data_IF_121178007064
#
_entry.id   IF_121178007064
#
_cell.length_a   1.000
_cell.length_b   1.000
_cell.length_c   1.000
_cell.angle_alpha   90.00
_cell.angle_beta   90.00
_cell.angle_gamma   90.00
#
_symmetry.space_group_name_H-M   'P 1'
#
loop_
_entity.id
_entity.type
_entity.pdbx_description
1 polymer ?
#
# COMPACT_ATOMS: atom_id res chain seq x y z
N UNK A 1 31.03 -26.72 66.77
CA UNK A 1 30.09 -25.70 66.38
C UNK A 1 31.59 -24.84 65.97
N UNK A 2 31.20 -24.37 64.35
CA UNK A 2 30.86 -23.38 63.42
C UNK A 2 30.71 -22.85 62.19
N UNK A 3 29.31 -22.53 62.27
CA UNK A 3 28.47 -22.23 60.85
C UNK A 3 29.71 -21.33 60.24
N UNK A 4 29.92 -21.36 58.89
CA UNK A 4 30.94 -19.77 58.29
C UNK A 4 29.24 -20.10 57.01
N UNK A 5 28.60 -19.30 56.08
CA UNK A 5 28.43 -19.17 55.05
C UNK A 5 28.68 -17.98 54.50
N UNK A 6 29.32 -18.25 53.06
CA UNK A 6 29.10 -17.29 51.78
C UNK A 6 28.49 -17.72 50.38
N UNK A 7 27.07 -17.21 49.98
CA UNK A 7 27.12 -17.49 48.71
C UNK A 7 28.09 -16.38 47.47
N UNK A 8 28.74 -17.24 46.80
CA UNK A 8 29.39 -16.69 45.64
C UNK A 8 28.38 -16.87 44.19
N UNK A 9 28.17 -15.44 44.31
CA UNK A 9 27.09 -15.28 42.99
C UNK A 9 28.32 -15.30 41.85
N UNK A 10 28.13 -16.11 40.70
CA UNK A 10 28.40 -16.02 39.52
C UNK A 10 28.00 -14.64 38.85
N UNK A 11 28.42 -13.80 38.55
CA UNK A 11 28.00 -12.51 37.39
C UNK A 11 28.52 -13.06 36.02
N UNK A 12 27.80 -13.78 34.91
CA UNK A 12 27.85 -13.32 33.79
C UNK A 12 28.16 -12.35 32.91
N UNK A 13 29.44 -12.45 32.49
CA UNK A 13 29.57 -10.90 31.90
C UNK A 13 29.81 -11.91 30.30
N UNK A 14 29.27 -11.27 29.53
CA UNK A 14 28.87 -11.45 28.08
C UNK A 14 29.69 -9.92 27.78
N UNK A 15 30.49 -10.26 26.27
CA UNK A 15 31.45 -9.05 26.18
C UNK A 15 30.11 -8.26 25.18
N UNK A 16 29.74 -6.96 25.41
CA UNK A 16 28.89 -6.01 24.25
C UNK A 16 29.90 -5.84 23.07
N UNK A 17 29.91 -6.01 22.17
CA UNK A 17 30.13 -6.27 20.87
C UNK A 17 29.94 -4.64 20.34
N UNK A 18 30.45 -3.19 20.67
CA UNK A 18 30.17 -1.99 20.68
C UNK A 18 30.58 -1.84 19.06
N UNK A 19 28.97 -2.20 17.98
CA UNK A 19 29.21 -1.25 16.92
C UNK A 19 29.27 0.60 16.62
N UNK A 20 30.84 0.33 16.32
CA UNK A 20 31.09 1.83 16.16
C UNK A 20 30.46 2.60 14.45
N UNK A 21 28.67 2.90 14.61
CA UNK A 21 28.54 4.04 13.71
C UNK A 21 29.37 4.88 13.17
N UNK A 22 29.96 4.96 11.89
CA UNK A 22 30.43 5.48 11.56
C UNK A 22 29.97 6.96 10.97
N UNK A 23 29.70 8.06 11.77
CA UNK A 23 29.11 9.26 11.48
C UNK A 23 29.71 9.88 10.53
N UNK A 24 29.17 10.35 9.26
CA UNK A 24 29.75 11.03 7.90
C UNK A 24 28.68 12.09 8.14
N UNK A 25 29.38 13.44 8.13
CA UNK A 25 29.15 14.94 8.23
C UNK A 25 27.95 14.96 7.14
N UNK A 26 26.56 15.78 7.51
CA UNK A 26 25.91 15.86 6.00
C UNK A 26 25.03 14.54 5.80
N UNK A 27 24.91 13.56 6.10
CA UNK A 27 23.87 12.48 5.74
C UNK A 27 22.78 12.76 7.02
N UNK A 28 21.80 13.88 7.04
CA UNK A 28 20.93 12.94 7.54
C UNK A 28 19.86 11.81 6.83
N UNK A 29 20.52 10.65 7.65
CA UNK A 29 19.38 9.32 7.60
C UNK A 29 18.15 9.76 7.82
N UNK A 30 17.42 10.45 7.81
CA UNK A 30 16.16 10.19 8.31
C UNK A 30 15.41 9.74 7.37
N UNK A 31 15.05 8.12 8.11
CA UNK A 31 13.52 7.26 7.25
C UNK A 31 13.35 8.21 6.20
N UNK A 32 13.24 7.69 4.70
CA UNK A 32 11.96 8.22 3.70
C UNK A 32 10.99 8.41 4.46
N UNK A 33 10.58 9.89 4.44
CA UNK A 33 9.36 10.36 5.16
C UNK A 33 8.06 9.38 4.14
N UNK A 34 7.30 8.84 4.75
CA UNK A 34 6.30 8.42 3.60
C UNK A 34 5.77 9.85 3.29
N UNK A 35 5.71 9.27 1.99
CA UNK A 35 5.54 10.58 0.67
C UNK A 35 3.70 10.73 1.92
N UNK A 36 3.53 12.26 2.35
CA UNK A 36 2.25 12.27 2.80
C UNK A 36 1.25 12.57 1.52
N UNK A 37 1.11 11.37 0.93
CA UNK A 37 -0.13 11.30 -0.15
C UNK A 37 -1.54 12.00 0.62
N UNK A 38 -1.71 13.44 0.40
CA UNK A 38 -2.04 14.36 1.00
C UNK A 38 -3.55 14.66 0.15
N UNK A 39 -4.57 14.46 0.08
CA UNK A 39 -5.78 15.11 -0.26
C UNK A 39 -5.90 16.09 -0.41
N UNK A 40 -5.95 17.08 -1.35
CA UNK A 40 -6.11 18.50 -1.71
C UNK A 40 -7.07 18.42 -2.47
N UNK A 41 -8.09 19.49 -1.89
CA UNK A 41 -9.36 19.31 -2.86
C UNK A 41 -9.17 20.43 -4.22
N UNK A 42 -9.74 19.92 -4.96
CA UNK A 42 -9.03 20.35 -6.51
C UNK A 42 -7.95 21.38 -6.83
N UNK A 43 -6.96 20.18 -6.46
CA UNK A 43 -5.37 20.66 -6.88
C UNK A 43 -4.74 19.51 -7.59
N UNK A 44 -4.09 19.61 -8.35
CA UNK A 44 -3.46 18.82 -9.38
C UNK A 44 -1.90 17.91 -8.93
N UNK A 45 -1.87 18.51 -7.61
CA UNK A 45 -0.96 17.70 -6.84
C UNK A 45 -1.72 16.63 -5.42
N UNK A 46 -3.20 16.90 -5.68
CA UNK A 46 -3.94 15.56 -4.72
C UNK A 46 -3.69 14.63 -4.51
N UNK A 47 -3.58 13.72 -3.72
CA UNK A 47 -3.00 12.06 -3.66
C UNK A 47 -3.97 11.60 -2.94
N UNK A 48 -4.50 10.51 -3.41
CA UNK A 48 -4.73 9.59 -2.39
C UNK A 48 -4.39 8.08 -2.66
N UNK A 49 -4.57 7.13 -1.73
CA UNK A 49 -3.99 5.42 -1.63
C UNK A 49 -4.64 4.80 -2.64
N UNK A 50 -4.33 3.90 -3.10
CA UNK A 50 -5.05 3.15 -4.27
C UNK A 50 -4.56 1.30 -3.61
N UNK A 51 -5.20 0.89 -3.65
CA UNK A 51 -5.21 -0.76 -3.68
C UNK A 51 -5.72 -1.71 -4.14
N UNK A 52 -5.27 -2.85 -4.79
CA UNK A 52 -6.25 -3.61 -5.19
C UNK A 52 -5.57 -5.25 -5.16
N UNK A 53 -6.51 -6.05 -4.89
CA UNK A 53 -6.04 -7.63 -5.23
C UNK A 53 -6.32 -7.82 -6.71
N UNK A 54 -4.91 -8.49 -7.14
CA UNK A 54 -4.37 -9.28 -8.13
C UNK A 54 -5.17 -10.80 -8.30
N UNK A 55 -6.06 -11.55 -8.88
CA UNK A 55 -6.21 -12.68 -9.05
C UNK A 55 -6.59 -13.23 -7.50
N UNK A 56 -6.21 -14.59 -7.03
CA UNK A 56 -6.08 -15.54 -6.27
C UNK A 56 -5.45 -15.79 -5.10
N UNK A 57 -4.41 -15.36 -5.31
CA UNK A 57 -3.08 -16.16 -5.41
C UNK A 57 -2.26 -15.11 -4.20
N UNK A 58 -2.74 -13.91 -3.73
CA UNK A 58 -2.74 -13.10 -2.45
C UNK A 58 -1.60 -11.75 -3.00
N UNK A 59 -1.82 -11.92 -4.53
CA UNK A 59 -0.68 -10.83 -5.16
C UNK A 59 -1.50 -9.90 -4.94
N UNK A 60 -1.33 -8.19 -4.47
CA UNK A 60 -1.50 -6.97 -4.02
C UNK A 60 -1.13 -5.66 -5.23
N UNK A 61 -1.70 -5.16 -5.54
CA UNK A 61 -1.20 -3.62 -5.76
C UNK A 61 -1.04 -2.86 -4.66
N UNK A 62 -0.88 -2.03 -4.30
CA UNK A 62 -0.34 -0.39 -3.45
C UNK A 62 0.36 0.30 -4.02
N UNK A 63 -0.50 1.65 -4.02
CA UNK A 63 -0.30 2.75 -5.10
C UNK A 63 -1.01 3.86 -4.46
N UNK A 64 -0.71 4.69 -5.74
CA UNK A 64 -1.26 6.16 -5.46
C UNK A 64 -1.81 6.80 -6.34
N UNK A 65 -2.89 7.43 -6.78
CA UNK A 65 -3.42 8.26 -7.59
C UNK A 65 -3.22 9.69 -7.01
N UNK A 66 -2.67 10.68 -7.91
CA UNK A 66 -2.35 11.61 -7.99
C UNK A 66 -3.34 12.58 -8.81
N UNK A 67 -3.53 13.81 -8.95
CA UNK A 67 -4.24 14.79 -9.73
C UNK A 67 -5.67 15.13 -9.34
N UNK A 68 -6.24 15.49 -9.86
CA UNK A 68 -7.69 16.12 -9.88
C UNK A 68 -8.55 16.07 -11.10
N UNK A 69 -9.46 15.34 -11.14
CA UNK A 69 -10.41 14.74 -12.10
C UNK A 69 -9.73 13.57 -13.10
N UNK A 70 -8.23 13.87 -13.46
CA UNK A 70 -7.19 13.02 -14.02
C UNK A 70 -6.08 13.14 -13.43
N UNK A 71 -5.58 12.35 -13.44
CA UNK A 71 -3.05 12.27 -13.17
C UNK A 71 -2.88 10.76 -13.49
N UNK A 72 -2.15 10.79 -12.85
CA UNK A 72 -0.93 9.62 -12.87
C UNK A 72 -1.30 8.50 -11.28
N UNK A 73 -1.10 7.48 -11.82
CA UNK A 73 -1.04 6.26 -11.05
C UNK A 73 0.21 6.39 -10.90
N UNK A 74 1.12 5.94 -9.60
CA UNK A 74 2.18 5.70 -9.66
C UNK A 74 2.19 3.86 -8.17
N UNK A 75 2.86 2.88 -8.33
CA UNK A 75 2.63 1.97 -7.16
C UNK A 75 3.69 0.88 -7.54
N UNK A 76 3.71 -0.22 -6.50
CA UNK A 76 4.12 -1.63 -6.63
C UNK A 76 3.28 -2.34 -6.53
N UNK A 77 3.36 -3.66 -6.96
CA UNK A 77 3.09 -4.77 -7.03
C UNK A 77 3.73 -5.92 -5.92
N UNK A 78 3.03 -6.68 -4.92
CA UNK A 78 3.21 -7.40 -4.06
C UNK A 78 4.88 -8.14 -4.59
N UNK A 79 4.35 -8.86 -5.35
CA UNK A 79 5.77 -9.93 -5.70
C UNK A 79 7.10 -8.99 -6.43
N UNK A 80 6.76 -7.70 -6.43
CA UNK A 80 7.97 -6.68 -6.65
C UNK A 80 8.16 -6.05 -7.98
N UNK A 81 7.45 -5.59 -8.32
CA UNK A 81 7.37 -5.06 -9.75
C UNK A 81 6.71 -3.51 -9.75
N UNK A 82 7.59 -2.88 -10.50
CA UNK A 82 7.13 -1.24 -10.17
C UNK A 82 5.93 -0.75 -10.88
N UNK A 83 4.89 -0.07 -11.05
CA UNK A 83 3.80 0.30 -11.94
C UNK A 83 3.63 1.52 -12.04
N UNK A 84 3.23 1.86 -13.06
CA UNK A 84 3.22 3.66 -13.53
C UNK A 84 1.66 3.86 -14.24
N UNK A 85 0.99 4.44 -14.32
CA UNK A 85 -0.44 4.55 -14.55
C UNK A 85 -0.91 6.01 -14.88
N UNK A 86 -2.04 6.11 -15.50
CA UNK A 86 -3.22 7.50 -15.45
C UNK A 86 -4.41 6.66 -15.31
N UNK A 87 -5.34 8.37 -14.55
CA UNK A 87 -6.78 8.15 -14.11
C UNK A 87 -7.46 9.06 -14.48
N UNK A 88 -8.57 8.66 -14.54
CA UNK A 88 -9.38 9.79 -15.06
C UNK A 88 -10.98 9.55 -14.54
N UNK A 89 -11.48 10.40 -13.92
CA UNK A 89 -13.20 10.72 -13.38
C UNK A 89 -14.06 11.54 -14.28
N UNK A 90 -15.39 11.54 -14.00
CA UNK A 90 -16.45 12.06 -14.92
C UNK A 90 -16.64 10.85 -16.04
N UNK A 91 -16.46 9.59 -16.69
CA UNK A 91 -17.11 8.86 -17.44
C UNK A 91 -18.49 8.70 -17.31
N UNK A 92 -19.13 7.54 -18.37
CA UNK A 92 -20.63 8.01 -18.63
C UNK A 92 -20.98 7.44 -17.14
N UNK A 93 -22.06 7.64 -16.82
CA UNK A 93 -22.84 7.36 -15.65
C UNK A 93 -22.05 8.06 -14.33
N UNK A 94 -21.25 8.73 -14.28
CA UNK A 94 -20.07 8.91 -12.89
C UNK A 94 -19.06 7.99 -12.67
N UNK A 95 -18.36 7.10 -13.57
CA UNK A 95 -17.43 6.41 -13.33
C UNK A 95 -16.44 7.05 -14.08
N UNK A 96 -15.26 6.20 -12.98
CA UNK A 96 -13.64 6.24 -13.52
C UNK A 96 -12.98 5.19 -14.18
N UNK A 97 -11.57 5.49 -14.63
CA UNK A 97 -11.16 4.66 -15.64
C UNK A 97 -9.73 4.95 -14.96
N UNK A 98 -8.76 3.85 -14.53
CA UNK A 98 -7.25 3.33 -15.16
C UNK A 98 -6.54 2.57 -15.16
N UNK A 99 -5.48 2.60 -16.23
CA UNK A 99 -4.35 2.11 -16.74
C UNK A 99 -3.44 2.52 -15.93
N UNK A 100 -2.83 0.87 -16.00
CA UNK A 100 -1.07 0.57 -15.43
C UNK A 100 -0.47 -0.10 -16.60
N UNK A 101 0.92 -0.07 -16.09
CA UNK A 101 1.77 -0.68 -16.93
C UNK A 101 2.57 -0.81 -15.91
N UNK A 102 3.06 -2.40 -15.22
CA UNK A 102 4.32 -2.51 -14.97
C UNK A 102 5.38 -3.33 -15.39
N UNK A 103 6.66 -2.87 -14.92
CA UNK A 103 7.96 -3.26 -15.32
C UNK A 103 8.16 -4.68 -16.25
N UNK A 104 7.70 -5.96 -15.44
CA UNK A 104 7.10 -6.83 -15.73
C UNK A 104 6.83 -7.03 -17.40
N UNK A 105 6.06 -5.89 -18.03
CA UNK A 105 5.12 -5.55 -19.06
C UNK A 105 3.74 -6.63 -18.95
N UNK A 106 3.76 -6.33 -17.19
CA UNK A 106 1.75 -6.47 -17.25
C UNK A 106 1.27 -5.49 -17.42
N UNK A 107 0.01 -5.16 -18.09
CA UNK A 107 -0.69 -4.01 -18.06
C UNK A 107 -1.97 -4.24 -17.80
N UNK A 108 -2.63 -3.64 -16.97
CA UNK A 108 -4.03 -3.36 -16.32
C UNK A 108 -5.16 -2.29 -16.42
N UNK A 109 -6.15 -2.55 -16.86
CA UNK A 109 -7.42 -1.79 -17.17
C UNK A 109 -8.47 -2.06 -15.73
N UNK A 110 -8.77 -0.57 -14.98
CA UNK A 110 -9.82 -0.85 -14.26
C UNK A 110 -10.91 0.04 -14.07
N UNK A 111 -12.13 -0.01 -14.00
CA UNK A 111 -13.33 0.65 -14.02
C UNK A 111 -14.08 0.92 -12.34
N UNK A 112 -13.92 2.06 -11.51
CA UNK A 112 -14.26 2.44 -10.99
C UNK A 112 -16.08 2.85 -10.61
N UNK A 113 -16.80 2.31 -10.27
CA UNK A 113 -18.37 2.49 -10.38
C UNK A 113 -18.85 2.80 -9.30
N UNK A 114 -18.72 2.51 -8.05
CA UNK A 114 -19.50 3.11 -6.81
C UNK A 114 -18.42 3.28 -5.68
N UNK A 115 -19.09 4.49 -4.98
CA UNK A 115 -18.33 4.74 -3.52
C UNK A 115 -19.62 4.21 -2.81
N UNK A 116 -18.84 3.77 -1.66
CA UNK A 116 -19.17 3.19 0.00
C UNK A 116 -19.61 4.19 0.48
N UNK A 117 -20.60 3.99 1.04
CA UNK A 117 -21.35 5.17 1.46
C UNK A 117 -20.66 5.85 3.03
N UNK A 118 -20.44 4.54 4.09
CA UNK A 118 -19.61 4.94 5.41
C UNK A 118 -18.51 5.16 5.08
N UNK A 119 -17.73 5.24 4.30
CA UNK A 119 -16.15 5.54 4.34
C UNK A 119 -15.86 6.00 3.29
N UNK A 120 -16.75 6.40 1.88
CA UNK A 120 -16.40 7.43 0.63
C UNK A 120 -15.45 6.81 -0.10
N UNK A 121 -15.14 5.50 -0.03
CA UNK A 121 -14.24 5.03 -0.78
C UNK A 121 -14.76 4.10 -2.46
N UNK A 122 -13.68 4.62 -3.23
CA UNK A 122 -14.38 4.34 -4.39
C UNK A 122 -13.85 2.61 -4.73
N UNK A 123 -15.37 1.59 -5.36
CA UNK A 123 -14.45 0.80 -5.47
C UNK A 123 -14.99 0.37 -7.12
N UNK A 124 -13.62 -0.10 -7.53
CA UNK A 124 -13.23 -0.85 -9.09
C UNK A 124 -13.01 -1.63 -9.56
N UNK A 125 -13.23 -2.36 -10.28
CA UNK A 125 -12.85 -3.60 -11.12
C UNK A 125 -12.05 -3.41 -12.25
N UNK A 126 -11.70 -4.73 -12.67
CA UNK A 126 -10.74 -4.85 -13.82
C UNK A 126 -9.76 -6.11 -14.00
N UNK A 127 -9.06 -6.24 -15.20
CA UNK A 127 -8.67 -7.24 -15.42
C UNK A 127 -7.15 -6.83 -15.80
N UNK A 128 -6.13 -7.68 -15.67
CA UNK A 128 -4.57 -7.60 -16.38
C UNK A 128 -4.27 -8.29 -17.59
N UNK A 129 -3.32 -8.12 -18.15
CA UNK A 129 -2.92 -8.79 -19.78
C UNK A 129 -2.80 -9.94 -19.31
N UNK A 130 -2.79 -10.61 -18.01
CA UNK A 130 -2.76 -12.18 -18.16
C UNK A 130 -4.23 -12.81 -17.80
N UNK A 131 -5.22 -11.78 -17.66
CA UNK A 131 -6.83 -12.11 -17.79
C UNK A 131 -6.86 -12.28 -15.71
N UNK A 132 -5.99 -11.89 -14.87
CA UNK A 132 -6.54 -12.19 -13.63
C UNK A 132 -7.57 -10.99 -13.22
N UNK A 133 -8.27 -10.85 -12.35
CA UNK A 133 -9.11 -10.20 -12.06
C UNK A 133 -8.72 -9.45 -10.76
N UNK A 134 -9.12 -8.12 -10.91
CA UNK A 134 -9.04 -6.95 -10.38
C UNK A 134 -9.58 -6.28 -9.36
N UNK A 135 -9.68 -5.77 -8.78
CA UNK A 135 -10.50 -5.45 -8.03
C UNK A 135 -9.85 -3.90 -6.62
N UNK A 136 -10.08 -3.13 -6.70
CA UNK A 136 -9.43 -1.88 -6.30
C UNK A 136 -10.21 -1.43 -5.59
N UNK A 137 -9.84 0.03 -4.94
CA UNK A 137 -10.07 0.87 -3.98
C UNK A 137 -8.89 1.82 -3.74
N UNK A 138 -9.94 2.78 -3.43
CA UNK A 138 -9.08 4.48 -3.73
C UNK A 138 -10.05 5.22 -3.06
N UNK A 139 -9.86 6.38 -2.96
CA UNK A 139 -10.05 7.56 -1.82
C UNK A 139 -9.18 7.90 -0.37
N UNK A 140 -9.92 8.95 0.25
CA UNK A 140 -9.74 9.44 1.36
C UNK A 140 -9.91 8.01 2.71
N UNK A 141 -10.17 7.75 2.77
CA UNK A 141 -10.63 6.60 3.70
C UNK A 141 -10.24 5.18 3.24
N UNK A 142 -9.59 4.64 2.63
CA UNK A 142 -8.80 3.59 1.99
C UNK A 142 -8.11 3.30 2.65
N UNK A 143 -7.16 3.85 3.65
CA UNK A 143 -6.50 3.60 5.10
C UNK A 143 -7.09 2.62 6.08
N UNK A 144 -8.59 3.02 6.27
CA UNK A 144 -9.26 2.40 7.33
C UNK A 144 -9.44 1.27 7.27
N UNK A 145 -9.66 0.60 6.31
CA UNK A 145 -9.41 -0.90 5.62
C UNK A 145 -7.86 -1.63 5.65
N UNK A 146 -7.11 -0.87 6.19
CA UNK A 146 -5.31 -1.18 6.40
C UNK A 146 -5.71 -2.26 7.61
N UNK A 147 -4.69 -3.08 8.28
CA UNK A 147 -4.34 -3.34 9.56
C UNK A 147 -3.67 -2.19 10.26
N UNK A 148 -3.33 -2.52 11.91
CA UNK A 148 -2.50 -1.71 12.29
C UNK A 148 -0.97 -1.90 11.53
N UNK A 149 -0.83 -2.97 10.86
CA UNK A 149 0.70 -3.08 10.23
C UNK A 149 0.81 -2.42 9.02
N UNK A 150 -0.05 -2.17 8.72
CA UNK A 150 -0.59 -1.07 7.48
C UNK A 150 -0.49 -2.49 6.41
N UNK A 151 -0.76 -3.74 6.43
CA UNK A 151 -1.39 -4.81 5.52
C UNK A 151 -2.81 -4.74 5.24
N UNK A 152 -3.06 -4.62 4.09
CA UNK A 152 -4.58 -4.47 3.52
C UNK A 152 -5.54 -5.74 3.99
N UNK A 153 -6.12 -5.43 4.80
CA UNK A 153 -7.42 -5.88 5.92
C UNK A 153 -9.11 -5.91 4.47
N UNK A 154 -8.07 -5.75 3.14
CA UNK A 154 -9.20 -5.98 2.08
C UNK A 154 -9.85 -7.10 2.01
N UNK A 155 -10.89 -7.57 1.74
CA UNK A 155 -11.50 -8.71 1.12
C UNK A 155 -11.27 -9.36 -0.30
N UNK A 156 -9.84 -9.96 0.16
CA UNK A 156 -8.91 -10.89 -1.35
C UNK A 156 -9.19 -11.68 -0.90
N UNK A 157 -10.00 -12.45 0.13
CA UNK A 157 -10.67 -13.84 0.10
C UNK A 157 -11.13 -14.23 -1.46
N UNK A 158 -10.58 -15.02 -1.96
CA UNK A 158 -11.10 -15.69 -2.81
C UNK A 158 -12.26 -16.29 -2.74
N UNK A 159 -13.32 -15.81 -2.90
CA UNK A 159 -14.97 -15.59 -2.62
C UNK A 159 -15.23 -15.22 -3.72
N UNK A 160 -16.08 -15.71 -4.35
CA UNK A 160 -17.04 -15.75 -6.15
C UNK A 160 -17.35 -14.51 -5.47
N UNK A 161 -17.14 -13.35 -7.04
CA UNK A 161 -17.85 -12.06 -7.15
C UNK A 161 -19.19 -12.73 -7.07
N UNK A 162 -19.98 -11.81 -5.86
CA UNK A 162 -21.15 -11.62 -6.30
C UNK A 162 -22.30 -11.13 -7.80
N UNK A 163 -22.32 -11.98 -8.47
CA UNK A 163 -23.43 -11.31 -9.90
C UNK A 163 -24.43 -10.79 -9.35
N UNK A 164 -24.84 -9.74 -9.74
CA UNK A 164 -26.47 -9.15 -8.67
C UNK A 164 -27.07 -9.51 -10.74
#
# INVERSE_FOLDING_TARGET
>A
MFRGLLPAAIFLLAPAAAAQTLEVPGRTDSPPSPSRCENAIGSEDSCVRVLACVGNDGVYFDGEAIGWDTGTLRGFMSDGHDCIGTWSSGGLGGTGFAQLACDDGTTADVIYYSQDPDTGTVIGRGQDSAGRFIKAWSGLNVLAYLTQDSTPELPCTAGAIPIS
#
